data_IF_562861746635
#
_entry.id   IF_562861746635
#
_cell.length_a   1.000
_cell.length_b   1.000
_cell.length_c   1.000
_cell.angle_alpha   90.00
_cell.angle_beta   90.00
_cell.angle_gamma   90.00
#
_symmetry.space_group_name_H-M   'P 1'
#
loop_
_entity.id
_entity.type
_entity.pdbx_description
1 polymer ?
#
# COMPACT_ATOMS: atom_id res chain seq x y z
N UNK A 1 -56.12 18.82 39.31
CA UNK A 1 -55.11 19.30 39.83
C UNK A 1 -54.70 18.55 40.36
N UNK A 2 -53.70 17.83 39.22
CA UNK A 2 -52.24 16.36 39.74
C UNK A 2 -51.28 17.46 39.05
N UNK A 3 -50.03 17.53 40.02
CA UNK A 3 -49.02 18.05 39.57
C UNK A 3 -47.85 17.27 39.90
N UNK A 4 -47.25 16.97 38.46
CA UNK A 4 -45.89 15.85 38.21
C UNK A 4 -44.67 16.74 38.18
N UNK A 5 -44.12 16.26 38.86
CA UNK A 5 -42.71 16.97 38.88
C UNK A 5 -41.53 15.92 38.01
N UNK A 6 -41.18 16.39 37.27
CA UNK A 6 -40.27 15.99 36.49
C UNK A 6 -38.90 15.93 36.94
N UNK A 7 -38.59 15.26 37.39
CA UNK A 7 -36.98 14.79 37.56
C UNK A 7 -36.24 14.40 36.77
N UNK A 8 -35.17 15.60 36.51
CA UNK A 8 -33.94 15.58 35.89
C UNK A 8 -32.65 14.35 36.21
N UNK A 9 -32.29 13.93 35.81
CA UNK A 9 -31.53 12.92 36.27
C UNK A 9 -30.64 13.02 35.66
N UNK A 10 -29.17 14.16 36.43
CA UNK A 10 -27.88 14.28 35.78
C UNK A 10 -27.18 12.86 35.84
N UNK A 11 -26.67 12.72 34.36
CA UNK A 11 -25.88 12.08 34.47
C UNK A 11 -24.29 12.37 33.97
N UNK A 12 -23.97 11.81 35.76
CA UNK A 12 -22.12 12.81 35.47
C UNK A 12 -21.51 11.20 34.70
N UNK A 13 -21.42 11.74 33.62
CA UNK A 13 -20.56 11.11 32.66
C UNK A 13 -19.15 11.76 33.17
N UNK A 14 -18.18 11.01 33.82
CA UNK A 14 -16.70 10.99 34.41
C UNK A 14 -16.16 10.43 33.28
N UNK A 15 -15.26 11.42 32.31
CA UNK A 15 -14.60 10.90 31.47
C UNK A 15 -13.25 10.73 32.19
N UNK A 16 -13.10 9.58 32.05
CA UNK A 16 -11.85 9.34 32.59
C UNK A 16 -10.88 9.23 31.84
N UNK A 17 -10.53 11.10 32.02
CA UNK A 17 -8.78 10.96 31.45
C UNK A 17 -7.70 11.04 32.70
N UNK A 18 -7.44 9.36 32.06
CA UNK A 18 -6.19 8.61 32.05
C UNK A 18 -5.19 9.92 30.59
N UNK A 19 -4.60 10.66 31.39
CA UNK A 19 -3.27 11.23 30.71
C UNK A 19 -2.16 10.42 30.41
N UNK A 20 -2.23 9.74 29.16
CA UNK A 20 -1.61 9.03 28.73
C UNK A 20 0.37 9.94 28.98
N UNK A 21 0.93 9.75 29.88
CA UNK A 21 2.20 10.53 29.68
C UNK A 21 2.69 10.59 28.48
N UNK A 22 2.78 11.62 28.12
CA UNK A 22 3.75 11.45 26.68
C UNK A 22 4.97 11.66 27.27
N UNK A 23 5.79 10.69 26.56
CA UNK A 23 7.20 10.67 26.84
C UNK A 23 7.99 11.83 27.23
N UNK A 24 8.98 11.81 28.08
CA UNK A 24 10.01 12.82 27.52
C UNK A 24 10.88 12.73 26.67
N UNK A 25 10.93 13.70 25.95
CA UNK A 25 11.25 13.35 24.56
C UNK A 25 13.09 13.19 24.79
N UNK A 26 13.71 13.44 26.21
CA UNK A 26 14.79 12.82 26.06
C UNK A 26 14.88 11.21 26.61
N UNK A 27 13.59 10.58 27.09
CA UNK A 27 13.72 9.07 27.08
C UNK A 27 13.20 8.71 25.13
N UNK A 28 13.10 8.91 24.10
CA UNK A 28 13.03 8.93 22.66
C UNK A 28 13.89 8.49 22.16
N UNK A 29 15.19 9.21 22.71
CA UNK A 29 16.94 9.29 22.18
C UNK A 29 17.09 7.72 22.55
N UNK A 30 17.10 6.84 21.88
CA UNK A 30 17.58 5.48 22.46
C UNK A 30 19.50 5.98 23.02
N UNK A 31 19.72 4.95 23.05
CA UNK A 31 20.88 4.74 24.21
C UNK A 31 22.02 4.38 22.99
N UNK A 32 21.52 4.20 21.96
CA UNK A 32 22.33 3.78 19.96
C UNK A 32 22.63 5.02 19.59
N UNK A 33 22.56 6.19 20.22
CA UNK A 33 22.97 7.44 19.30
C UNK A 33 23.87 7.07 18.34
N UNK A 34 23.86 7.64 17.17
CA UNK A 34 24.70 7.20 15.82
C UNK A 34 24.85 8.45 15.96
N UNK A 35 26.61 8.58 16.14
CA UNK A 35 27.32 9.80 15.27
C UNK A 35 27.04 9.97 14.47
N UNK A 36 26.22 11.23 14.02
CA UNK A 36 26.16 11.89 12.33
C UNK A 36 27.39 11.38 11.27
N UNK A 37 27.04 11.44 10.55
CA UNK A 37 27.42 10.91 9.38
C UNK A 37 28.28 12.33 8.90
N UNK A 38 29.53 12.52 8.80
CA UNK A 38 29.96 13.74 8.08
C UNK A 38 30.12 13.34 6.42
N UNK A 39 30.32 12.46 5.99
CA UNK A 39 30.66 12.10 4.94
C UNK A 39 29.76 11.16 4.09
N UNK A 40 28.73 11.49 3.45
CA UNK A 40 28.03 10.77 2.61
C UNK A 40 28.36 9.72 1.79
N UNK A 41 29.64 9.67 1.66
CA UNK A 41 30.19 8.25 0.66
C UNK A 41 30.34 6.85 1.89
N UNK A 42 29.87 7.39 3.03
CA UNK A 42 30.19 6.28 3.82
C UNK A 42 28.42 5.57 3.37
N UNK A 43 27.29 6.60 3.44
CA UNK A 43 26.03 6.26 3.07
C UNK A 43 25.66 5.94 2.17
N UNK A 44 26.51 6.19 1.10
CA UNK A 44 26.41 5.61 -0.09
C UNK A 44 27.04 4.22 -0.58
N UNK A 45 27.75 3.58 0.38
CA UNK A 45 28.38 2.67 0.14
C UNK A 45 27.12 1.91 0.81
N UNK A 46 26.48 2.19 1.75
CA UNK A 46 26.15 1.06 2.42
C UNK A 46 24.49 0.98 1.72
N UNK A 47 24.48 1.98 1.18
CA UNK A 47 23.15 2.31 -0.16
C UNK A 47 23.18 1.01 -0.97
N UNK A 48 25.15 0.89 -1.73
CA UNK A 48 25.43 0.05 -2.81
C UNK A 48 25.16 -1.29 -2.51
N UNK A 49 26.08 -1.65 -1.12
CA UNK A 49 25.27 -3.01 -0.57
C UNK A 49 23.83 -3.48 -0.39
N UNK A 50 23.29 -2.82 0.14
CA UNK A 50 21.82 -2.83 -0.16
C UNK A 50 21.45 -3.43 -1.64
N UNK A 51 21.66 -2.90 -2.56
CA UNK A 51 21.15 -3.39 -3.93
C UNK A 51 21.98 -4.41 -4.06
N UNK A 52 23.35 -4.69 -4.03
CA UNK A 52 23.91 -5.73 -3.91
C UNK A 52 23.46 -6.79 -3.28
N UNK A 53 22.66 -7.02 -2.33
CA UNK A 53 22.30 -7.84 -1.22
C UNK A 53 21.16 -8.68 -2.07
N UNK A 54 20.85 -10.06 -2.34
CA UNK A 54 20.43 -10.91 -2.38
C UNK A 54 19.38 -11.76 -1.61
N UNK A 55 19.88 -11.37 -0.48
CA UNK A 55 19.35 -12.17 0.73
C UNK A 55 18.00 -11.06 1.17
N UNK A 56 16.72 -11.20 1.43
CA UNK A 56 16.07 -10.86 1.63
C UNK A 56 16.02 -10.27 2.76
N UNK A 57 16.09 -11.13 3.74
CA UNK A 57 16.03 -10.73 5.37
C UNK A 57 17.86 -9.85 6.04
N UNK A 58 18.52 -9.92 5.14
CA UNK A 58 19.89 -9.56 5.12
C UNK A 58 19.92 -8.11 4.88
N UNK A 59 18.77 -7.76 3.81
CA UNK A 59 19.27 -6.50 2.58
C UNK A 59 17.87 -5.45 3.65
N UNK A 60 16.89 -6.42 4.61
CA UNK A 60 16.25 -5.72 5.74
C UNK A 60 16.59 -5.19 6.49
N UNK A 61 17.48 -5.78 7.00
CA UNK A 61 18.57 -5.61 8.37
C UNK A 61 19.53 -4.73 7.64
N UNK A 62 20.18 -4.52 6.92
CA UNK A 62 20.88 -3.37 6.53
C UNK A 62 20.16 -1.76 5.65
N UNK A 63 18.70 -2.20 5.25
CA UNK A 63 18.02 -1.17 4.98
C UNK A 63 17.99 -0.51 6.09
N UNK A 64 17.32 -0.97 7.07
CA UNK A 64 17.14 -0.61 8.95
C UNK A 64 18.37 0.40 9.30
N UNK A 65 19.75 -0.42 9.14
CA UNK A 65 20.96 0.24 9.67
C UNK A 65 21.24 1.70 8.78
N UNK A 66 20.87 1.85 7.49
CA UNK A 66 21.05 2.71 6.70
C UNK A 66 19.68 3.97 6.96
N UNK A 67 18.17 3.58 7.31
CA UNK A 67 17.28 4.31 8.28
C UNK A 67 17.92 4.99 9.38
N UNK A 68 18.36 4.16 10.50
CA UNK A 68 19.12 4.50 11.37
C UNK A 68 19.96 6.15 11.30
N UNK A 69 21.39 5.53 10.71
CA UNK A 69 21.72 6.40 10.19
C UNK A 69 21.42 8.04 9.62
N UNK A 70 20.55 7.59 8.38
CA UNK A 70 19.64 8.88 7.71
C UNK A 70 18.90 9.36 9.26
N UNK A 71 18.56 9.03 10.13
CA UNK A 71 17.19 9.93 10.96
C UNK A 71 18.46 10.06 12.14
N UNK A 72 19.15 9.92 11.91
CA UNK A 72 20.10 10.38 13.27
C UNK A 72 21.10 11.71 12.79
N UNK A 73 21.02 11.88 11.83
CA UNK A 73 21.45 13.04 10.83
C UNK A 73 20.12 14.30 10.73
N UNK A 74 19.30 13.70 11.09
CA UNK A 74 17.95 14.76 11.32
C UNK A 74 17.68 15.15 10.16
N UNK A 75 17.70 14.82 8.52
CA UNK A 75 17.70 15.03 7.36
C UNK A 75 15.93 14.87 7.27
N UNK A 76 15.29 14.20 7.57
CA UNK A 76 14.16 13.56 7.81
C UNK A 76 13.80 13.99 9.37
N UNK A 77 12.38 14.96 9.52
CA UNK A 77 11.70 15.27 10.90
C UNK A 77 9.93 14.68 10.48
N UNK A 78 9.88 12.88 11.03
CA UNK A 78 8.90 12.24 11.18
C UNK A 78 8.03 13.56 11.95
N UNK A 79 6.51 12.91 11.08
CA UNK A 79 5.36 14.24 11.37
C UNK A 79 4.62 12.94 12.23
N UNK A 80 3.83 12.09 11.16
CA UNK A 80 2.61 11.42 11.49
C UNK A 80 2.72 10.13 10.51
N UNK A 81 2.10 8.79 10.58
CA UNK A 81 1.58 7.90 9.90
C UNK A 81 0.28 8.74 9.17
N UNK A 82 0.44 8.16 7.73
CA UNK A 82 -0.65 8.81 6.77
C UNK A 82 -1.61 7.56 7.29
N UNK A 83 -3.00 7.82 7.12
CA UNK A 83 -3.82 7.19 7.24
C UNK A 83 -4.90 7.19 5.86
N UNK A 84 -4.94 5.98 5.04
CA UNK A 84 -6.37 6.58 4.03
C UNK A 84 -7.31 6.14 5.10
N UNK A 85 -8.07 6.84 4.47
CA UNK A 85 -9.88 6.86 4.75
C UNK A 85 -10.84 7.43 3.76
N UNK A 86 -11.22 6.16 3.98
CA UNK A 86 -12.47 5.92 3.00
C UNK A 86 -13.84 5.52 3.34
N UNK A 87 -15.02 5.50 2.74
CA UNK A 87 -16.24 5.67 3.50
C UNK A 87 -17.37 4.29 2.74
N UNK A 88 -17.35 3.62 2.70
CA UNK A 88 -18.34 2.65 2.38
C UNK A 88 -19.91 2.30 2.69
N UNK A 89 -20.71 2.06 2.26
CA UNK A 89 -21.81 1.80 2.72
C UNK A 89 -21.99 0.24 3.01
N UNK A 90 -22.90 0.01 4.09
CA UNK A 90 -22.84 -1.35 4.77
C UNK A 90 -23.47 -2.49 3.87
N UNK A 91 -23.87 -2.25 2.38
CA UNK A 91 -24.32 -3.70 1.85
C UNK A 91 -23.16 -3.22 0.89
N UNK A 92 -21.77 -2.88 0.67
CA UNK A 92 -20.79 -2.98 -0.08
C UNK A 92 -19.69 -4.08 0.76
N UNK A 93 -19.70 -5.18 -0.02
CA UNK A 93 -18.31 -6.17 0.37
C UNK A 93 -17.19 -6.65 -0.07
N UNK A 94 -16.36 -6.67 -0.07
CA UNK A 94 -15.33 -7.61 -0.64
C UNK A 94 -14.26 -6.15 -1.35
N UNK A 95 -14.54 -4.91 -0.69
CA UNK A 95 -13.41 -4.10 -1.13
C UNK A 95 -12.68 -4.09 -0.40
N UNK A 96 -11.23 -3.72 -0.40
CA UNK A 96 -9.91 -3.63 0.31
C UNK A 96 -9.18 -3.14 -0.56
N UNK A 97 -7.93 -1.83 0.54
CA UNK A 97 -6.88 -1.48 -0.18
C UNK A 97 -5.81 -1.70 0.33
N UNK A 98 -4.43 -1.24 -0.29
CA UNK A 98 -2.95 -1.50 0.15
C UNK A 98 -2.17 -0.62 0.59
N UNK A 99 -0.99 -0.49 1.20
CA UNK A 99 -0.22 0.24 1.54
C UNK A 99 -0.18 1.78 0.56
N UNK A 100 -0.34 1.36 -0.42
CA UNK A 100 -0.53 2.18 -1.51
C UNK A 100 -1.43 3.02 -1.60
N UNK A 101 -2.41 3.33 -1.07
CA UNK A 101 -3.90 3.53 -1.03
C UNK A 101 -4.46 3.10 -2.25
N UNK A 102 -4.13 2.21 -3.19
CA UNK A 102 -4.87 1.39 -3.97
C UNK A 102 -5.71 0.72 -4.10
N UNK A 103 -7.45 0.71 -4.11
CA UNK A 103 -8.58 0.59 -4.05
C UNK A 103 -9.03 -0.97 -4.57
N UNK A 104 -9.20 -1.88 -4.63
CA UNK A 104 -9.28 -3.08 -5.26
C UNK A 104 -11.31 -3.09 -5.33
N UNK A 105 -11.68 -4.00 -6.41
CA UNK A 105 -12.89 -3.51 -6.51
C UNK A 105 -13.24 -5.03 -6.83
N UNK A 106 -12.50 -6.11 -7.59
CA UNK A 106 -12.72 -7.08 -8.10
C UNK A 106 -13.27 -8.09 -7.27
N UNK A 107 -13.75 -8.07 -6.06
CA UNK A 107 -14.37 -8.88 -4.98
C UNK A 107 -15.33 -8.06 -4.53
N UNK A 108 -15.65 -7.48 -5.17
CA UNK A 108 -17.12 -6.18 -4.49
C UNK A 108 -18.60 -7.21 -4.85
N UNK A 109 -18.85 -7.03 -3.63
CA UNK A 109 -21.08 -7.79 -3.88
C UNK A 109 -21.37 -6.70 -2.98
N UNK A 110 -22.76 -6.59 -3.33
CA UNK A 110 -23.45 -5.92 -2.85
C UNK A 110 -24.61 -6.79 -2.73
N UNK A 111 -24.73 -6.58 -1.09
CA UNK A 111 -25.61 -7.62 -0.09
C UNK A 111 -27.35 -6.88 -0.20
N UNK A 112 -27.49 -5.72 -0.51
CA UNK A 112 -28.56 -5.10 -0.89
C UNK A 112 -29.40 -5.37 -2.48
N UNK A 113 -28.85 -6.28 -3.02
CA UNK A 113 -29.44 -6.98 -4.21
C UNK A 113 -28.89 -5.98 -5.53
N UNK A 114 -28.37 -4.70 -5.15
CA UNK A 114 -27.67 -3.82 -6.47
C UNK A 114 -27.04 -4.20 -7.38
N UNK A 115 -26.91 -4.25 -8.30
CA UNK A 115 -26.20 -4.97 -9.35
C UNK A 115 -25.05 -3.95 -9.68
N UNK A 116 -24.85 -2.49 -9.55
CA UNK A 116 -24.38 -1.15 -9.91
C UNK A 116 -23.08 -0.39 -8.55
N UNK A 117 -22.53 -0.70 -8.42
CA UNK A 117 -21.46 -0.21 -7.42
C UNK A 117 -20.89 1.17 -8.61
N UNK A 118 -21.29 2.56 -7.11
CA UNK A 118 -20.99 3.73 -7.27
C UNK A 118 -19.43 4.08 -6.89
N UNK A 119 -18.58 4.59 -7.20
CA UNK A 119 -17.53 5.15 -7.00
C UNK A 119 -17.19 6.63 -6.72
N UNK A 120 -16.83 6.84 -5.83
CA UNK A 120 -16.78 8.85 -6.03
C UNK A 120 -14.60 8.32 -5.47
N UNK A 121 -14.06 9.23 -7.19
CA UNK A 121 -12.40 9.47 -6.94
C UNK A 121 -12.37 10.93 -6.08
N UNK A 122 -11.13 10.81 -5.14
CA UNK A 122 -10.71 11.91 -5.04
C UNK A 122 -10.37 12.95 -5.41
N UNK A 123 -10.22 12.85 -6.74
CA UNK A 123 -9.38 13.65 -7.71
C UNK A 123 -9.65 12.85 -9.61
N UNK A 124 -9.63 13.79 -10.07
CA UNK A 124 -9.70 13.26 -11.89
C UNK A 124 -8.50 12.97 -12.00
N UNK A 125 -7.83 11.54 -12.26
CA UNK A 125 -6.92 11.51 -12.68
C UNK A 125 -6.28 12.01 -14.17
N UNK A 126 -5.08 12.45 -14.48
CA UNK A 126 -4.61 12.83 -15.42
C UNK A 126 -4.46 12.30 -16.43
N UNK A 127 -4.27 11.13 -16.45
CA UNK A 127 -4.58 9.63 -17.54
C UNK A 127 -4.96 8.50 -17.06
N UNK A 128 -5.80 7.62 -17.85
CA UNK A 128 -6.74 6.27 -17.50
C UNK A 128 -5.51 5.24 -18.20
N UNK A 129 -4.58 6.07 -19.08
CA UNK A 129 -3.59 4.73 -19.75
C UNK A 129 -2.75 4.38 -18.38
N UNK A 130 -2.54 3.04 -18.08
CA UNK A 130 -2.04 2.55 -17.24
C UNK A 130 -0.53 3.08 -17.23
N UNK A 131 -0.06 2.94 -18.37
CA UNK A 131 1.67 3.27 -18.71
C UNK A 131 1.89 4.84 -18.74
N UNK A 132 1.00 5.85 -18.56
CA UNK A 132 1.21 7.09 -18.19
C UNK A 132 1.05 7.86 -17.17
N UNK A 133 -0.06 6.97 -16.04
CA UNK A 133 -0.76 7.71 -14.84
C UNK A 133 0.34 7.26 -13.89
N UNK A 134 0.04 9.01 -13.43
CA UNK A 134 1.58 8.95 -11.98
C UNK A 134 0.15 8.76 -10.65
N UNK A 135 -1.37 9.04 -10.71
CA UNK A 135 -2.01 9.07 -9.39
C UNK A 135 -2.44 8.01 -8.82
N UNK A 136 -2.99 7.77 -7.65
CA UNK A 136 -3.22 6.95 -6.73
C UNK A 136 -4.79 6.48 -7.39
N UNK A 137 -5.76 7.85 -7.75
CA UNK A 137 -6.87 7.63 -8.50
C UNK A 137 -7.15 7.01 -9.55
N UNK A 138 -6.17 7.06 -10.78
CA UNK A 138 -5.89 6.72 -11.87
C UNK A 138 -5.67 5.14 -11.34
N UNK A 139 -4.57 4.91 -10.79
CA UNK A 139 -3.97 3.17 -10.32
C UNK A 139 -5.09 2.38 -9.34
N UNK A 140 -6.22 2.85 -8.98
CA UNK A 140 -7.75 2.44 -8.67
C UNK A 140 -8.20 1.82 -10.00
N UNK A 141 -8.55 2.86 -10.99
CA UNK A 141 -9.10 2.58 -12.45
C UNK A 141 -8.10 1.47 -13.31
N UNK A 142 -7.17 1.52 -13.21
CA UNK A 142 -6.20 0.61 -13.64
C UNK A 142 -6.41 -0.95 -12.52
N UNK A 143 -6.23 -1.06 -11.86
CA UNK A 143 -6.59 -1.99 -11.36
C UNK A 143 -8.25 -2.66 -11.15
N UNK A 144 -9.22 -1.84 -11.64
CA UNK A 144 -10.89 -1.94 -11.85
C UNK A 144 -10.45 -2.58 -13.22
N UNK A 145 -9.83 -2.34 -14.19
CA UNK A 145 -9.86 -2.53 -15.78
C UNK A 145 -8.77 -3.39 -16.48
N UNK A 146 -7.75 -3.42 -15.76
CA UNK A 146 -6.73 -4.40 -16.18
C UNK A 146 -6.27 -5.51 -15.55
N UNK A 147 -5.96 -6.48 -15.37
CA UNK A 147 -5.01 -7.51 -14.88
C UNK A 147 -3.60 -7.92 -14.84
N UNK A 148 -2.88 -7.73 -13.75
CA UNK A 148 -1.52 -7.86 -14.41
C UNK A 148 -0.61 -9.87 -14.17
N UNK A 149 0.27 -9.60 -13.94
CA UNK A 149 0.70 -10.58 -14.00
C UNK A 149 0.35 -11.58 -12.25
N UNK A 150 0.97 -10.35 -11.64
CA UNK A 150 0.98 -10.64 -10.16
C UNK A 150 -0.67 -9.16 -9.51
N UNK A 151 -1.11 -9.80 -8.60
CA UNK A 151 -1.91 -8.70 -7.77
C UNK A 151 -1.47 -8.75 -6.11
N UNK A 152 -2.21 -7.58 -5.52
CA UNK A 152 -2.54 -7.79 -3.73
C UNK A 152 -3.59 -8.47 -3.46
N UNK A 153 -3.93 -9.06 -2.24
CA UNK A 153 -4.50 -9.77 -1.43
C UNK A 153 -4.96 -8.45 -0.52
N UNK A 154 -6.15 -8.84 -0.19
CA UNK A 154 -6.54 -8.18 1.40
C UNK A 154 -5.90 -8.00 2.27
N UNK A 155 -4.52 -9.03 2.66
CA UNK A 155 -3.51 -9.04 3.46
C UNK A 155 -2.30 -8.14 3.15
N UNK A 156 -2.04 -7.04 1.75
CA UNK A 156 -1.34 -6.70 1.39
C UNK A 156 -0.25 -7.81 0.69
N UNK A 157 -0.41 -9.16 0.74
CA UNK A 157 0.48 -9.92 -0.16
C UNK A 157 0.56 -10.29 -1.75
N UNK A 158 1.29 -10.65 -2.11
CA UNK A 158 1.56 -10.76 -3.44
C UNK A 158 0.53 -11.62 -3.88
N UNK A 159 0.08 -11.79 -4.71
CA UNK A 159 -0.28 -13.33 -5.29
C UNK A 159 -0.63 -12.84 -6.81
N UNK A 160 -0.69 -14.50 -7.25
CA UNK A 160 -0.86 -14.66 -8.72
C UNK A 160 -2.19 -14.30 -9.55
N UNK A 161 -2.28 -13.46 -10.64
CA UNK A 161 -3.32 -12.74 -11.33
C UNK A 161 -3.14 -13.74 -12.81
N UNK A 162 -2.48 -13.37 -13.93
CA UNK A 162 -2.55 -13.27 -15.27
C UNK A 162 -1.65 -14.91 -15.03
N UNK A 163 -0.37 -14.78 -14.40
CA UNK A 163 0.45 -15.63 -14.14
C UNK A 163 0.26 -16.40 -13.25
N UNK A 164 0.98 -18.56 -13.42
CA UNK A 164 0.57 -19.14 -12.35
C UNK A 164 1.90 -19.06 -11.19
N UNK A 165 2.74 -18.35 -11.55
CA UNK A 165 4.33 -18.20 -11.05
C UNK A 165 5.11 -17.98 -12.11
N UNK A 166 6.35 -17.76 -11.41
CA UNK A 166 7.75 -17.66 -11.86
C UNK A 166 8.69 -18.48 -11.18
N UNK A 167 10.16 -18.97 -12.06
CA UNK A 167 10.83 -19.35 -11.66
C UNK A 167 12.10 -18.14 -11.58
N UNK A 168 13.70 -18.21 -11.13
CA UNK A 168 14.10 -17.34 -10.74
C UNK A 168 15.71 -18.20 -11.31
N UNK A 169 16.70 -17.34 -12.20
CA UNK A 169 17.72 -18.21 -11.88
C UNK A 169 18.84 -17.70 -10.99
N UNK A 170 20.31 -18.73 -10.54
CA UNK A 170 21.15 -18.49 -9.54
C UNK A 170 21.52 -17.52 -9.19
N UNK A 171 22.05 -16.54 -10.02
CA UNK A 171 22.65 -15.15 -10.29
C UNK A 171 21.50 -13.68 -10.27
N UNK A 172 19.84 -14.35 -9.56
CA UNK A 172 18.35 -13.77 -9.55
C UNK A 172 18.21 -12.65 -10.84
N UNK A 173 19.01 -12.76 -12.22
CA UNK A 173 18.67 -11.61 -12.97
C UNK A 173 17.57 -12.13 -14.39
N UNK A 174 17.50 -13.60 -14.11
CA UNK A 174 16.84 -13.83 -15.27
C UNK A 174 15.12 -14.36 -14.53
N UNK A 175 14.06 -14.21 -15.03
CA UNK A 175 12.61 -14.33 -14.33
C UNK A 175 12.04 -14.64 -15.38
N UNK A 176 11.72 -16.07 -15.65
CA UNK A 176 11.14 -16.80 -16.29
C UNK A 176 9.10 -17.15 -15.82
N UNK A 177 8.56 -16.05 -16.51
CA UNK A 177 6.87 -16.27 -15.68
C UNK A 177 6.40 -17.34 -16.48
N UNK A 178 5.36 -18.07 -16.11
CA UNK A 178 4.29 -18.45 -16.72
C UNK A 178 3.31 -18.25 -16.11
N UNK A 179 2.21 -17.62 -17.81
CA UNK A 179 0.86 -17.45 -17.78
C UNK A 179 0.02 -18.86 -17.31
N UNK A 180 -0.58 -18.20 -16.96
CA UNK A 180 -2.30 -19.25 -17.18
C UNK A 180 -2.54 -19.61 -18.24
N UNK A 181 -3.45 -20.82 -18.62
CA UNK A 181 -3.96 -20.77 -20.10
C UNK A 181 -4.73 -20.04 -19.78
N UNK A 182 -5.75 -19.90 -21.36
CA UNK A 182 -7.23 -19.67 -21.70
C UNK A 182 -7.04 -18.30 -21.39
N UNK A 183 -6.21 -17.77 -21.13
CA UNK A 183 -6.38 -15.87 -20.79
C UNK A 183 -6.91 -15.69 -22.16
N UNK A 184 -7.95 -14.16 -21.76
CA UNK A 184 -8.41 -13.24 -23.10
C UNK A 184 -8.70 -11.84 -22.39
N UNK A 185 -8.68 -10.82 -23.42
CA UNK A 185 -9.10 -9.84 -23.61
C UNK A 185 -10.92 -9.43 -23.68
N UNK A 186 -11.55 -8.59 -22.96
CA UNK A 186 -12.48 -8.44 -22.87
C UNK A 186 -13.56 -8.29 -24.22
N UNK A 187 -12.87 -8.37 -25.16
CA UNK A 187 -13.17 -8.74 -26.55
C UNK A 187 -13.53 -10.36 -27.16
N UNK A 188 -12.59 -10.73 -26.13
CA UNK A 188 -12.72 -12.64 -26.37
C UNK A 188 -11.42 -12.71 -27.00
N UNK A 189 -10.76 -12.13 -27.75
CA UNK A 189 -8.87 -12.59 -28.13
C UNK A 189 -8.08 -13.18 -26.97
N UNK A 190 -7.40 -13.28 -27.65
CA UNK A 190 -6.16 -14.03 -26.82
C UNK A 190 -5.30 -13.41 -26.30
N UNK A 191 -5.38 -13.18 -24.83
CA UNK A 191 -4.28 -12.56 -23.81
C UNK A 191 -3.16 -13.24 -23.91
N UNK A 192 -2.06 -12.86 -24.54
CA UNK A 192 -0.62 -13.89 -24.96
C UNK A 192 0.76 -13.42 -23.94
N UNK A 193 1.80 -13.56 -23.64
CA UNK A 193 3.19 -13.12 -23.27
C UNK A 193 3.64 -11.63 -24.22
N UNK A 194 3.44 -11.62 -25.33
CA UNK A 194 3.45 -10.72 -26.35
C UNK A 194 2.63 -9.43 -25.74
N UNK A 195 1.28 -9.26 -25.56
CA UNK A 195 1.16 -8.30 -24.98
C UNK A 195 1.38 -7.73 -23.30
N UNK A 196 2.37 -8.50 -22.87
CA UNK A 196 2.79 -8.16 -21.84
C UNK A 196 4.66 -7.58 -22.09
N UNK A 197 5.22 -8.32 -22.93
CA UNK A 197 6.42 -7.48 -23.68
C UNK A 197 5.75 -6.63 -24.27
N UNK A 198 5.21 -6.06 -25.13
CA UNK A 198 4.49 -4.86 -25.49
C UNK A 198 4.51 -3.61 -24.49
N UNK A 199 3.66 -3.99 -23.65
CA UNK A 199 3.02 -2.99 -22.42
C UNK A 199 4.16 -2.61 -21.79
N UNK A 200 5.39 -3.44 -21.24
CA UNK A 200 6.55 -3.23 -20.50
C UNK A 200 7.36 -2.51 -21.33
N UNK A 201 7.50 -2.49 -22.70
CA UNK A 201 8.44 -1.94 -23.80
C UNK A 201 7.95 -0.25 -23.84
N UNK A 202 6.24 -0.40 -24.05
CA UNK A 202 5.74 1.04 -23.86
C UNK A 202 6.05 1.77 -22.64
N UNK A 203 5.88 1.54 -21.46
CA UNK A 203 5.89 1.51 -20.09
C UNK A 203 7.34 2.46 -20.09
N UNK A 204 8.05 2.00 -20.25
CA UNK A 204 9.65 2.03 -20.32
C UNK A 204 10.27 3.04 -21.44
#
# INVERSE_FOLDING_TARGET
TSTETNGTTESTDTADTSSEEVPDAASLVSDAFIDPINDWDQYNTMIDEIKAETDFAKRTELMHEAEDVLMSNYCIIPLYYYNDIYMLKDYVEGMYANLFGTKFFQNVHMTNGSTTLRLNLASEPDFLDPALNSSVDGACLAAASFSGLYTYNAEGHTEPACATGYTVSEDGLHFVVTLREGLKWSDGSDLTAADFEYSWKRAA
#
